data_IF_645309470856
#
_entry.id   IF_645309470856
#
_cell.length_a   1.000
_cell.length_b   1.000
_cell.length_c   1.000
_cell.angle_alpha   90.00
_cell.angle_beta   90.00
_cell.angle_gamma   90.00
#
_symmetry.space_group_name_H-M   'P 1'
#
loop_
_entity.id
_entity.type
_entity.pdbx_description
1 polymer ?
#
# COMPACT_ATOMS: atom_id res chain seq x y z
N UNK A 1 -6.48 -2.45 -33.45
CA UNK A 1 -7.74 -2.97 -34.22
C UNK A 1 -8.63 -1.41 -34.04
N UNK A 2 -8.96 -0.56 -35.25
CA UNK A 2 -9.57 0.27 -35.69
C UNK A 2 -10.88 -0.36 -35.60
N UNK A 3 -12.13 -0.12 -34.40
CA UNK A 3 -13.10 -0.03 -34.90
C UNK A 3 -14.11 1.27 -35.42
N UNK A 4 -14.27 0.91 -37.08
CA UNK A 4 -15.03 1.70 -37.32
C UNK A 4 -16.50 1.74 -37.15
N UNK A 5 -17.18 2.97 -36.53
CA UNK A 5 -18.53 2.85 -36.52
C UNK A 5 -19.41 2.76 -37.20
N UNK A 6 -20.22 1.73 -37.99
CA UNK A 6 -21.34 1.71 -39.11
C UNK A 6 -22.38 2.34 -38.04
N UNK A 7 -23.63 3.25 -38.61
CA UNK A 7 -24.50 3.36 -37.90
C UNK A 7 -25.85 2.20 -37.76
N UNK A 8 -26.98 2.41 -37.34
CA UNK A 8 -27.92 2.95 -36.74
C UNK A 8 -28.17 2.65 -35.56
N UNK A 9 -27.78 1.92 -34.68
CA UNK A 9 -28.33 1.89 -32.92
C UNK A 9 -27.61 1.90 -31.70
N UNK A 10 -28.17 3.22 -31.11
CA UNK A 10 -26.58 3.28 -29.89
C UNK A 10 -27.01 1.90 -28.87
N UNK A 11 -27.86 1.40 -28.80
CA UNK A 11 -27.72 0.10 -28.16
C UNK A 11 -26.90 -0.84 -28.82
N UNK A 12 -26.69 -0.94 -29.81
CA UNK A 12 -25.29 -2.12 -30.91
C UNK A 12 -23.79 -1.36 -30.37
N UNK A 13 -23.56 -0.07 -30.59
CA UNK A 13 -22.62 0.85 -30.17
C UNK A 13 -21.72 0.66 -28.62
N UNK A 14 -23.20 0.39 -27.90
CA UNK A 14 -22.83 0.63 -26.77
C UNK A 14 -21.98 -1.01 -26.08
N UNK A 15 -22.86 -1.86 -26.72
CA UNK A 15 -22.85 -3.21 -26.27
C UNK A 15 -21.25 -3.80 -26.87
N UNK A 16 -20.81 -2.83 -27.78
CA UNK A 16 -19.35 -3.09 -28.62
C UNK A 16 -18.08 -2.30 -28.46
N UNK A 17 -18.34 -1.96 -27.31
CA UNK A 17 -17.52 -0.53 -26.77
C UNK A 17 -17.20 -1.49 -25.50
N UNK A 18 -18.38 -1.87 -24.98
CA UNK A 18 -18.47 -2.70 -23.76
C UNK A 18 -17.72 -3.94 -24.05
N UNK A 19 -18.15 -4.80 -24.69
CA UNK A 19 -17.06 -5.60 -25.19
C UNK A 19 -15.76 -5.01 -25.53
N UNK A 20 -15.34 -4.28 -26.46
CA UNK A 20 -13.80 -4.02 -26.43
C UNK A 20 -13.52 -3.46 -24.91
N UNK A 21 -14.49 -2.65 -24.20
CA UNK A 21 -13.40 -2.63 -22.45
C UNK A 21 -13.44 -4.20 -21.59
N UNK A 22 -14.57 -4.85 -22.04
CA UNK A 22 -14.62 -6.50 -21.55
C UNK A 22 -13.20 -7.15 -21.45
N UNK A 23 -12.96 -7.34 -23.25
CA UNK A 23 -12.01 -7.89 -23.54
C UNK A 23 -10.97 -7.10 -22.98
N UNK A 24 -10.38 -6.16 -23.39
CA UNK A 24 -8.90 -5.45 -22.77
C UNK A 24 -9.12 -5.58 -21.43
N UNK A 25 -10.22 -5.53 -20.25
CA UNK A 25 -10.28 -5.55 -19.10
C UNK A 25 -9.71 -6.86 -18.79
N UNK A 26 -10.14 -8.21 -19.74
CA UNK A 26 -10.04 -9.49 -19.45
C UNK A 26 -8.22 -9.91 -19.44
N UNK A 27 -8.20 -9.33 -20.49
CA UNK A 27 -6.26 -9.43 -20.84
C UNK A 27 -5.34 -8.74 -19.86
N UNK A 28 -6.02 -7.94 -19.66
CA UNK A 28 -5.01 -6.83 -18.78
C UNK A 28 -5.68 -7.15 -16.96
N UNK A 29 -6.39 -7.83 -16.57
CA UNK A 29 -6.70 -7.71 -15.13
C UNK A 29 -6.47 -8.99 -15.20
N UNK A 30 -5.35 -9.52 -14.25
CA UNK A 30 -5.06 -10.79 -14.09
C UNK A 30 -6.19 -11.63 -13.03
N UNK A 31 -7.14 -12.31 -13.79
CA UNK A 31 -7.91 -12.89 -12.73
C UNK A 31 -7.55 -14.52 -12.35
N UNK A 32 -7.17 -14.66 -11.54
CA UNK A 32 -6.77 -15.67 -10.78
C UNK A 32 -5.56 -15.68 -9.29
N UNK A 33 -5.14 -16.18 -8.66
CA UNK A 33 -4.57 -16.49 -7.35
C UNK A 33 -3.65 -17.02 -8.07
N UNK A 34 -1.74 -16.43 -7.84
CA UNK A 34 -1.08 -16.42 -8.59
C UNK A 34 -0.40 -18.08 -7.55
N UNK A 35 0.03 -18.76 -8.37
CA UNK A 35 0.97 -20.16 -7.73
C UNK A 35 2.13 -20.22 -8.50
N UNK A 36 2.85 -19.64 -7.47
CA UNK A 36 4.74 -19.66 -8.38
C UNK A 36 5.16 -21.15 -8.28
N UNK A 37 4.17 -22.09 -8.58
CA UNK A 37 4.91 -23.10 -8.74
C UNK A 37 4.33 -23.73 -9.96
N UNK A 38 3.63 -22.88 -10.89
CA UNK A 38 2.97 -23.03 -12.35
C UNK A 38 3.43 -23.12 -13.15
N UNK A 39 3.46 -24.14 -13.71
CA UNK A 39 4.41 -24.66 -15.10
C UNK A 39 3.49 -25.09 -16.59
N UNK A 40 4.53 -24.66 -17.27
CA UNK A 40 3.60 -24.88 -19.04
C UNK A 40 3.38 -26.56 -18.96
N UNK A 41 4.30 -27.34 -18.24
CA UNK A 41 3.59 -28.68 -18.10
C UNK A 41 2.89 -28.77 -17.11
N UNK A 42 2.57 -28.42 -16.23
CA UNK A 42 1.06 -28.36 -15.15
C UNK A 42 -0.22 -28.06 -16.17
N UNK A 43 -0.64 -26.73 -16.79
CA UNK A 43 -1.36 -25.84 -17.61
C UNK A 43 -1.68 -27.06 -18.60
N UNK A 44 -0.77 -28.08 -19.20
CA UNK A 44 -1.31 -28.83 -20.51
C UNK A 44 -1.71 -29.94 -19.70
N UNK A 45 -1.56 -30.31 -18.30
CA UNK A 45 -1.76 -31.43 -17.75
C UNK A 45 -3.72 -31.24 -17.13
N UNK A 46 -3.91 -29.59 -16.77
CA UNK A 46 -5.30 -29.08 -16.66
C UNK A 46 -5.91 -28.90 -17.79
N UNK A 47 -5.48 -28.53 -18.87
CA UNK A 47 -6.10 -28.72 -20.42
C UNK A 47 -6.57 -30.00 -20.57
N UNK A 48 -6.32 -31.04 -20.21
CA UNK A 48 -6.13 -32.66 -20.69
C UNK A 48 -7.52 -33.07 -19.93
N UNK A 49 -7.57 -32.56 -18.10
CA UNK A 49 -8.04 -32.75 -17.58
C UNK A 49 -9.70 -32.17 -17.84
N UNK A 50 -9.44 -30.69 -18.14
CA UNK A 50 -10.88 -30.13 -18.45
C UNK A 50 -11.50 -30.48 -19.77
N UNK A 51 -10.55 -30.67 -20.75
CA UNK A 51 -11.25 -31.61 -22.00
C UNK A 51 -11.80 -32.58 -21.61
N UNK A 52 -11.30 -33.88 -20.50
CA UNK A 52 -12.00 -34.84 -20.04
C UNK A 52 -13.27 -34.62 -18.86
N UNK A 53 -13.09 -33.98 -18.54
CA UNK A 53 -14.42 -33.27 -17.80
C UNK A 53 -15.32 -32.84 -18.29
N UNK A 54 -15.32 -31.78 -19.60
CA UNK A 54 -16.40 -31.54 -20.75
C UNK A 54 -16.63 -31.90 -20.96
N UNK A 55 -16.18 -33.66 -22.05
CA UNK A 55 -16.77 -34.84 -22.10
C UNK A 55 -17.80 -35.77 -21.21
N UNK A 56 -16.92 -35.69 -20.05
CA UNK A 56 -17.71 -36.25 -19.18
C UNK A 56 -19.38 -35.25 -18.42
N UNK A 57 -19.18 -34.00 -18.80
CA UNK A 57 -20.55 -33.46 -18.53
C UNK A 57 -21.28 -33.68 -19.62
N UNK A 58 -21.20 -34.07 -20.81
CA UNK A 58 -21.76 -33.75 -22.11
C UNK A 58 -22.37 -35.23 -21.72
N UNK A 59 -21.61 -36.66 -22.14
CA UNK A 59 -22.05 -38.01 -21.90
C UNK A 59 -21.46 -38.62 -20.50
N UNK A 60 -21.78 -38.75 -19.92
CA UNK A 60 -21.38 -39.45 -18.24
C UNK A 60 -21.65 -40.97 -18.29
N UNK A 61 -20.84 -41.43 -19.36
CA UNK A 61 -20.32 -42.93 -19.66
C UNK A 61 -19.31 -43.18 -18.57
N UNK A 62 -19.39 -44.56 -18.43
CA UNK A 62 -18.59 -45.55 -16.96
C UNK A 62 -17.18 -45.47 -17.52
N UNK A 63 -16.82 -45.61 -19.49
CA UNK A 63 -15.29 -45.36 -19.87
C UNK A 63 -14.61 -43.73 -19.82
N UNK A 64 -16.06 -42.88 -19.72
CA UNK A 64 -15.45 -41.48 -19.80
C UNK A 64 -14.81 -40.58 -18.40
N UNK A 65 -15.97 -41.72 -17.48
CA UNK A 65 -15.42 -41.45 -15.87
C UNK A 65 -14.30 -42.44 -15.86
N UNK A 66 -13.93 -43.31 -16.38
CA UNK A 66 -12.30 -44.01 -15.78
C UNK A 66 -11.15 -42.90 -16.71
N UNK A 67 -11.63 -42.28 -17.75
CA UNK A 67 -10.85 -41.28 -18.26
C UNK A 67 -10.43 -40.24 -17.62
N UNK A 68 -11.49 -39.74 -16.90
CA UNK A 68 -11.66 -38.45 -16.23
C UNK A 68 -10.66 -38.77 -14.96
N UNK A 69 -10.71 -40.14 -14.15
CA UNK A 69 -10.41 -40.33 -13.19
C UNK A 69 -8.74 -40.11 -13.48
N UNK A 70 -8.14 -41.27 -14.77
CA UNK A 70 -6.89 -41.46 -15.06
C UNK A 70 -6.18 -40.03 -15.15
N UNK A 71 -7.06 -39.09 -15.75
CA UNK A 71 -6.43 -37.93 -15.95
C UNK A 71 -6.27 -36.85 -14.45
N UNK A 72 -6.82 -36.85 -13.36
CA UNK A 72 -6.44 -36.69 -12.15
C UNK A 72 -4.94 -37.31 -11.75
N UNK A 73 -4.91 -38.19 -11.64
CA UNK A 73 -3.16 -38.55 -11.26
C UNK A 73 -2.08 -37.51 -11.58
N UNK A 74 -1.85 -37.53 -13.20
CA UNK A 74 -0.67 -36.69 -13.57
C UNK A 74 -0.82 -35.22 -13.40
N UNK A 75 -2.11 -34.63 -13.05
CA UNK A 75 -2.62 -33.55 -12.50
C UNK A 75 -1.49 -33.57 -10.99
N UNK A 76 -1.92 -34.07 -10.00
CA UNK A 76 -2.20 -34.01 -8.68
C UNK A 76 -0.15 -34.63 -8.62
N UNK A 77 0.21 -35.66 -9.42
CA UNK A 77 1.76 -35.84 -9.47
C UNK A 77 2.23 -34.39 -9.50
N UNK A 78 2.52 -34.09 -10.72
CA UNK A 78 3.07 -32.46 -11.32
C UNK A 78 2.38 -31.72 -10.44
N UNK A 79 1.55 -31.31 -9.76
CA UNK A 79 1.99 -30.61 -8.76
C UNK A 79 2.45 -30.64 -7.60
N UNK A 80 2.53 -31.75 -7.26
CA UNK A 80 3.20 -32.49 -6.16
C UNK A 80 4.82 -32.05 -6.37
N UNK A 81 5.13 -32.40 -7.62
CA UNK A 81 6.58 -32.22 -7.97
C UNK A 81 6.88 -30.73 -7.77
N UNK A 82 6.16 -30.04 -8.55
CA UNK A 82 6.60 -28.54 -8.97
C UNK A 82 6.13 -27.63 -7.41
N UNK A 83 5.76 -28.14 -6.14
CA UNK A 83 5.80 -27.54 -5.46
C UNK A 83 7.17 -27.74 -4.43
N UNK A 84 7.26 -29.01 -4.53
CA UNK A 84 8.70 -30.05 -3.68
C UNK A 84 9.72 -28.74 -4.53
N UNK A 85 9.69 -28.81 -5.56
CA UNK A 85 10.63 -28.05 -6.51
C UNK A 85 11.04 -26.89 -6.04
N UNK A 86 10.01 -25.97 -5.88
CA UNK A 86 10.31 -24.99 -5.69
C UNK A 86 10.39 -24.28 -4.25
N UNK A 87 9.96 -25.26 -3.61
CA UNK A 87 10.36 -25.41 -1.81
C UNK A 87 11.85 -25.48 -2.00
N UNK A 88 12.15 -26.64 -2.62
CA UNK A 88 13.68 -26.65 -2.35
C UNK A 88 14.98 -25.89 -2.79
N UNK A 89 14.31 -25.10 -4.01
CA UNK A 89 14.89 -24.16 -4.90
C UNK A 89 15.07 -22.69 -3.89
N UNK A 90 13.66 -22.87 -2.98
CA UNK A 90 13.38 -21.36 -1.96
C UNK A 90 14.54 -21.57 -0.61
N UNK A 91 14.84 -23.31 -0.72
CA UNK A 91 15.84 -23.48 0.48
C UNK A 91 16.82 -23.17 0.46
N UNK A 92 17.83 -23.60 -0.98
CA UNK A 92 18.88 -23.70 -1.15
C UNK A 92 18.97 -22.19 -1.52
N UNK A 93 18.66 -21.37 -1.82
CA UNK A 93 18.51 -19.81 -1.53
C UNK A 93 18.53 -19.19 -0.47
N UNK A 94 18.09 -19.94 0.78
CA UNK A 94 18.23 -19.43 2.00
C UNK A 94 19.58 -19.50 2.68
N UNK A 95 20.48 -18.54 2.77
CA UNK A 95 21.20 -18.40 3.95
C UNK A 95 20.93 -17.85 4.89
N UNK A 96 20.97 -18.99 6.41
CA UNK A 96 20.32 -17.60 7.62
C UNK A 96 21.62 -17.11 8.12
N UNK A 97 22.63 -16.99 7.78
CA UNK A 97 23.82 -16.39 7.81
C UNK A 97 23.64 -14.47 7.94
N UNK A 98 23.29 -14.80 6.14
CA UNK A 98 22.93 -13.37 5.70
C UNK A 98 21.75 -12.59 5.49
N UNK A 99 20.67 -13.59 5.37
CA UNK A 99 19.15 -13.76 5.22
C UNK A 99 18.29 -13.98 6.76
N UNK A 100 19.10 -13.96 7.76
CA UNK A 100 18.40 -13.83 9.06
C UNK A 100 16.71 -13.31 9.28
N UNK A 101 16.67 -12.08 8.26
CA UNK A 101 15.15 -11.53 8.09
C UNK A 101 14.35 -12.43 7.49
N UNK A 102 14.99 -13.05 6.32
CA UNK A 102 13.75 -13.84 5.14
C UNK A 102 13.73 -14.98 5.55
N UNK A 103 14.46 -15.68 6.91
CA UNK A 103 14.59 -16.91 7.39
C UNK A 103 13.81 -16.62 7.81
N UNK A 104 13.00 -15.33 9.25
CA UNK A 104 12.21 -15.31 10.42
C UNK A 104 10.56 -14.92 9.48
N UNK A 105 10.72 -14.26 8.34
CA UNK A 105 9.95 -13.91 7.30
C UNK A 105 9.40 -15.44 7.12
N UNK A 106 10.03 -16.34 6.93
CA UNK A 106 9.43 -17.50 6.11
C UNK A 106 8.99 -18.64 7.08
N UNK A 107 9.65 -18.60 8.44
CA UNK A 107 9.10 -19.54 9.55
C UNK A 107 7.46 -19.01 9.99
N UNK A 108 7.47 -17.72 9.95
CA UNK A 108 6.18 -16.87 10.44
C UNK A 108 5.06 -17.20 9.28
N UNK A 109 5.53 -17.28 8.59
CA UNK A 109 4.70 -17.61 7.42
C UNK A 109 4.34 -18.77 6.93
N UNK A 110 4.92 -19.85 7.68
CA UNK A 110 4.91 -21.32 7.80
C UNK A 110 3.77 -21.54 9.13
N UNK A 111 4.23 -20.97 10.28
CA UNK A 111 3.31 -20.86 11.29
C UNK A 111 1.93 -20.39 11.26
N UNK A 112 1.60 -19.69 10.04
CA UNK A 112 0.38 -18.60 9.68
C UNK A 112 0.34 -17.55 10.70
N UNK A 113 0.90 -17.20 11.55
CA UNK A 113 0.96 -15.82 12.07
C UNK A 113 0.78 -14.83 11.05
N UNK A 114 1.51 -14.38 9.87
CA UNK A 114 1.20 -13.75 9.02
C UNK A 114 1.43 -14.31 7.24
N UNK A 115 0.37 -14.81 7.40
CA UNK A 115 -0.27 -15.15 6.01
C UNK A 115 -0.37 -13.95 4.97
N UNK A 116 0.24 -13.48 3.82
CA UNK A 116 0.59 -12.90 2.90
C UNK A 116 -0.46 -13.51 1.70
N UNK A 117 -1.27 -12.55 0.91
CA UNK A 117 -2.28 -13.02 -0.22
C UNK A 117 -0.64 -12.74 -1.22
N UNK A 118 -0.61 -14.03 -2.04
CA UNK A 118 0.53 -14.00 -2.86
C UNK A 118 -0.53 -12.93 -3.88
N UNK A 119 0.68 -11.90 -4.52
CA UNK A 119 0.73 -11.16 -5.26
C UNK A 119 0.68 -11.33 -6.81
N UNK A 120 -0.79 -10.61 -7.36
CA UNK A 120 -1.21 -10.79 -8.81
C UNK A 120 0.12 -10.76 -9.57
N UNK A 121 0.87 -11.86 -10.74
CA UNK A 121 1.68 -11.12 -11.66
C UNK A 121 1.44 -10.34 -12.25
N UNK A 122 2.39 -9.39 -12.73
CA UNK A 122 1.94 -8.67 -14.62
C UNK A 122 2.64 -9.45 -15.35
N UNK A 123 1.98 -9.87 -16.21
CA UNK A 123 2.59 -10.02 -17.95
C UNK A 123 2.53 -9.23 -18.63
N UNK A 124 3.60 -8.47 -18.68
CA UNK A 124 4.39 -7.73 -20.03
C UNK A 124 5.14 -8.33 -20.94
N UNK A 125 4.41 -8.65 -22.10
CA UNK A 125 4.84 -9.43 -23.38
C UNK A 125 5.82 -10.90 -23.25
N UNK A 126 7.10 -11.22 -23.09
CA UNK A 126 7.68 -12.30 -22.78
C UNK A 126 7.88 -12.30 -21.15
N UNK A 127 7.76 -11.30 -20.13
CA UNK A 127 8.30 -11.02 -18.73
C UNK A 127 7.01 -11.37 -17.61
N UNK A 128 7.09 -11.71 -16.88
CA UNK A 128 5.97 -12.15 -15.73
C UNK A 128 6.80 -11.19 -14.46
N UNK A 129 6.37 -10.34 -14.50
CA UNK A 129 6.66 -9.56 -12.69
C UNK A 129 5.64 -9.75 -11.75
N UNK A 130 6.45 -10.26 -10.13
CA UNK A 130 5.40 -10.58 -9.56
C UNK A 130 5.98 -9.28 -8.24
N UNK A 131 6.91 -8.38 -8.53
CA UNK A 131 7.61 -7.29 -7.56
C UNK A 131 6.59 -6.13 -7.69
N UNK A 132 5.93 -5.88 -6.45
CA UNK A 132 4.86 -4.72 -6.68
C UNK A 132 6.23 -3.67 -7.50
N UNK A 133 7.32 -3.23 -7.26
CA UNK A 133 7.71 -2.49 -7.28
C UNK A 133 8.65 -2.09 -8.68
N UNK A 134 8.67 -3.70 -9.37
CA UNK A 134 8.61 -3.57 -10.39
C UNK A 134 7.00 -3.61 -11.51
N UNK A 135 6.22 -3.88 -10.44
CA UNK A 135 4.77 -3.98 -11.43
C UNK A 135 4.50 -2.46 -12.20
N UNK A 136 5.09 -1.59 -10.54
CA UNK A 136 4.94 0.09 -10.69
C UNK A 136 5.57 0.70 -12.05
N UNK A 137 7.14 0.28 -11.61
CA UNK A 137 7.51 0.68 -12.91
C UNK A 137 7.24 -0.04 -13.93
N UNK A 138 6.68 -0.99 -14.60
CA UNK A 138 6.14 -1.24 -15.96
C UNK A 138 4.65 -0.09 -15.94
N UNK A 139 3.96 -0.04 -15.07
CA UNK A 139 2.99 0.39 -15.42
C UNK A 139 3.61 2.17 -15.71
N UNK A 140 4.43 2.68 -14.71
CA UNK A 140 4.81 3.85 -15.23
C UNK A 140 5.41 4.37 -16.42
N UNK A 141 5.95 3.34 -16.89
CA UNK A 141 6.64 2.89 -18.70
C UNK A 141 5.27 3.14 -19.52
N UNK A 142 4.37 1.69 -19.55
CA UNK A 142 3.27 2.19 -20.07
C UNK A 142 2.49 3.26 -19.81
N UNK A 143 2.26 4.09 -19.01
CA UNK A 143 1.72 5.35 -18.94
C UNK A 143 2.79 6.42 -19.65
N UNK A 144 4.17 6.71 -19.65
CA UNK A 144 4.93 7.69 -19.77
C UNK A 144 4.91 7.78 -21.96
N UNK A 145 4.82 6.34 -22.24
CA UNK A 145 4.37 6.00 -23.62
C UNK A 145 3.01 5.82 -24.12
N UNK A 146 2.01 6.21 -23.37
CA UNK A 146 0.76 6.31 -23.70
C UNK A 146 0.28 8.21 -23.08
N UNK A 147 1.08 8.59 -22.21
CA UNK A 147 0.50 10.14 -22.00
C UNK A 147 1.84 10.88 -22.27
N UNK A 148 1.95 11.06 -23.72
CA UNK A 148 2.73 12.11 -24.33
C UNK A 148 2.17 13.39 -23.82
N UNK A 149 2.17 13.78 -22.36
CA UNK A 149 1.93 15.19 -21.83
C UNK A 149 3.11 15.89 -22.64
N UNK A 150 2.32 17.12 -23.11
CA UNK A 150 3.09 17.89 -23.44
C UNK A 150 4.15 18.58 -23.38
N UNK A 151 4.98 18.93 -23.39
CA UNK A 151 6.31 18.99 -22.08
C UNK A 151 5.19 20.80 -21.62
N UNK A 152 5.51 20.65 -20.27
CA UNK A 152 5.07 21.61 -19.60
C UNK A 152 5.45 23.08 -20.20
N UNK A 153 4.50 24.17 -21.00
CA UNK A 153 4.75 25.09 -21.49
C UNK A 153 5.12 26.39 -20.65
N UNK A 154 5.83 27.37 -21.25
CA UNK A 154 6.09 28.62 -20.23
C UNK A 154 5.12 29.18 -19.40
N UNK A 155 3.57 28.66 -19.94
CA UNK A 155 2.43 29.19 -19.43
C UNK A 155 2.38 28.15 -18.10
N UNK A 156 2.07 26.58 -18.08
CA UNK A 156 2.02 26.04 -16.88
C UNK A 156 3.20 26.11 -16.40
N UNK A 157 4.30 26.47 -16.12
CA UNK A 157 5.31 26.69 -15.75
C UNK A 157 5.23 28.19 -14.58
N UNK A 158 5.07 28.76 -15.38
CA UNK A 158 4.11 30.62 -14.84
C UNK A 158 2.63 30.01 -13.57
N UNK A 159 2.40 29.44 -14.58
CA UNK A 159 1.20 29.10 -13.71
C UNK A 159 1.62 28.26 -12.65
N UNK A 160 2.22 26.78 -12.51
CA UNK A 160 2.74 26.16 -11.33
C UNK A 160 3.75 27.12 -10.03
N UNK A 161 4.29 28.38 -10.99
CA UNK A 161 5.13 29.09 -10.02
C UNK A 161 3.89 30.02 -8.90
N UNK A 162 2.56 30.44 -10.03
CA UNK A 162 2.28 31.24 -8.78
C UNK A 162 1.08 30.48 -7.96
N UNK A 163 0.93 29.00 -8.34
CA UNK A 163 0.64 28.38 -7.57
C UNK A 163 1.12 28.25 -6.07
N UNK A 164 2.41 28.10 -6.50
CA UNK A 164 3.84 27.44 -5.41
C UNK A 164 3.59 28.97 -4.20
N UNK A 165 3.71 29.93 -5.02
CA UNK A 165 3.94 31.58 -4.50
C UNK A 165 2.42 31.58 -3.56
N UNK A 166 1.64 31.50 -4.28
CA UNK A 166 0.09 31.33 -3.29
C UNK A 166 -0.22 30.47 -2.01
N UNK A 167 0.58 29.09 -2.35
CA UNK A 167 0.68 28.06 -1.19
C UNK A 167 1.52 28.55 -0.45
N UNK A 168 2.68 29.64 -0.61
CA UNK A 168 3.74 30.06 -0.17
C UNK A 168 3.59 31.30 0.82
N UNK A 169 2.44 32.23 0.10
CA UNK A 169 2.05 33.88 0.45
C UNK A 169 1.39 33.55 1.60
N UNK A 170 1.52 34.23 2.75
CA UNK A 170 0.78 34.36 4.15
C UNK A 170 -0.31 34.71 4.35
N UNK A 171 -1.15 34.34 3.50
CA UNK A 171 -2.64 34.64 3.52
C UNK A 171 -3.15 32.75 3.48
N UNK A 172 -2.92 31.80 4.36
CA UNK A 172 -3.71 31.10 5.11
C UNK A 172 -2.79 30.80 6.55
N UNK A 173 -3.94 31.64 7.17
CA UNK A 173 -3.52 31.59 8.58
C UNK A 173 -2.34 30.63 9.27
N UNK A 174 -1.19 30.99 9.33
CA UNK A 174 0.16 30.93 9.98
C UNK A 174 0.08 30.89 11.06
N UNK A 175 -0.87 32.63 11.59
CA UNK A 175 -1.34 32.62 12.78
C UNK A 175 -1.89 31.73 13.98
N UNK A 176 -2.70 30.60 12.87
CA UNK A 176 -3.49 29.90 13.95
C UNK A 176 -2.49 28.21 14.44
N UNK A 177 -0.88 28.57 13.70
CA UNK A 177 -0.57 27.76 14.31
C UNK A 177 0.73 28.43 14.99
N UNK A 178 1.16 29.73 15.01
CA UNK A 178 2.05 30.50 15.58
C UNK A 178 1.69 31.58 16.73
N UNK A 179 0.40 31.05 17.24
CA UNK A 179 -0.05 31.52 18.52
C UNK A 179 0.46 30.96 19.78
N UNK A 180 0.57 31.37 20.72
CA UNK A 180 0.74 30.57 21.88
C UNK A 180 -0.85 29.99 22.39
N UNK A 181 -0.35 28.43 22.46
CA UNK A 181 -1.78 27.81 23.13
C UNK A 181 -2.17 28.50 24.24
N UNK A 182 -3.70 28.48 24.81
CA UNK A 182 -4.12 29.30 25.97
C UNK A 182 -4.48 28.24 26.99
N UNK A 183 -4.01 28.27 28.27
CA UNK A 183 -4.28 27.30 29.24
C UNK A 183 -5.72 26.55 29.14
N UNK A 184 -6.47 27.47 28.61
CA UNK A 184 -8.35 26.46 28.72
C UNK A 184 -8.33 25.72 27.20
N UNK A 185 -7.60 26.04 26.32
CA UNK A 185 -7.19 25.17 25.01
C UNK A 185 -6.69 24.07 25.34
N UNK A 186 -5.64 23.79 26.10
CA UNK A 186 -4.76 22.51 26.67
C UNK A 186 -5.79 21.88 27.58
N UNK A 187 -6.58 22.65 28.74
CA UNK A 187 -7.56 21.60 29.52
C UNK A 187 -8.45 21.12 28.45
N UNK A 188 -9.42 21.44 27.26
CA UNK A 188 -10.41 21.93 26.60
C UNK A 188 -10.04 20.07 25.87
N UNK A 189 -8.63 20.27 25.29
CA UNK A 189 -7.67 18.85 24.79
C UNK A 189 -7.71 18.10 25.93
N UNK A 190 -7.03 18.32 27.02
CA UNK A 190 -6.93 16.82 27.90
C UNK A 190 -8.59 16.29 28.40
N UNK A 191 -9.51 16.97 28.24
CA UNK A 191 -10.97 16.40 28.08
C UNK A 191 -11.66 16.18 27.54
N UNK A 192 -10.75 15.87 26.26
CA UNK A 192 -11.28 15.58 24.81
C UNK A 192 -10.51 14.32 24.49
N UNK A 193 -9.45 13.41 25.44
CA UNK A 193 -8.60 13.23 24.85
C UNK A 193 -9.64 11.62 24.97
N UNK A 194 -9.31 10.56 23.19
CA UNK A 194 -9.70 9.53 23.61
C UNK A 194 -8.70 8.49 23.95
N UNK A 195 -9.57 7.65 24.87
CA UNK A 195 -9.03 6.45 25.49
C UNK A 195 -8.54 5.55 24.26
N UNK A 196 -7.63 4.80 25.01
CA UNK A 196 -7.40 2.94 24.04
C UNK A 196 -6.90 3.46 23.01
N UNK A 197 -6.28 4.53 22.39
CA UNK A 197 -5.75 4.94 21.34
C UNK A 197 -4.24 4.30 21.32
N UNK A 198 -3.47 3.95 20.06
CA UNK A 198 -2.45 3.32 19.98
C UNK A 198 -1.48 4.81 20.53
N UNK A 199 -0.34 4.07 21.10
CA UNK A 199 0.81 5.73 21.25
C UNK A 199 1.25 6.00 19.87
N UNK A 200 1.94 7.12 20.14
CA UNK A 200 2.20 8.12 18.89
C UNK A 200 3.79 7.74 18.81
N UNK A 201 4.15 8.49 17.63
CA UNK A 201 5.96 8.15 17.43
C UNK A 201 6.91 7.99 18.87
N UNK A 202 6.02 8.85 20.17
CA UNK A 202 6.38 8.93 21.12
C UNK A 202 6.48 8.14 22.12
N UNK A 203 5.64 7.07 21.76
CA UNK A 203 5.26 5.95 22.78
C UNK A 203 4.10 6.03 23.94
N UNK A 204 3.50 7.16 23.70
CA UNK A 204 3.19 7.78 24.99
C UNK A 204 1.76 7.59 24.91
N UNK A 205 0.98 6.53 25.80
CA UNK A 205 0.06 6.62 25.98
C UNK A 205 -1.03 7.80 26.43
N UNK A 206 -2.08 7.52 25.99
CA UNK A 206 -3.84 8.57 26.25
C UNK A 206 -3.44 8.55 27.86
N UNK A 207 -3.96 7.71 28.19
CA UNK A 207 -3.95 7.09 29.71
C UNK A 207 -3.05 7.69 31.16
N UNK A 208 -1.41 8.14 30.14
CA UNK A 208 -0.28 7.74 30.94
C UNK A 208 -0.70 9.89 31.14
N UNK A 209 -1.27 10.15 30.18
CA UNK A 209 -1.31 11.72 30.57
C UNK A 209 -2.48 12.16 31.90
N UNK A 210 -3.46 11.35 31.60
CA UNK A 210 -4.47 11.62 32.53
C UNK A 210 -4.38 11.24 33.72
N UNK A 211 -2.98 10.40 33.82
CA UNK A 211 -3.03 10.14 35.06
C UNK A 211 -1.27 10.25 35.34
N UNK A 212 -0.53 11.47 35.23
CA UNK A 212 0.46 12.28 35.70
C UNK A 212 -0.64 12.52 37.28
N UNK A 213 0.08 12.01 37.76
CA UNK A 213 -0.73 12.17 39.36
C UNK A 213 -0.76 13.58 39.59
N UNK A 214 -1.74 13.80 40.51
CA UNK A 214 -1.73 15.10 41.43
C UNK A 214 -0.41 15.25 41.80
N UNK A 215 0.13 17.05 41.12
CA UNK A 215 1.80 17.23 41.52
C UNK A 215 1.60 17.77 42.82
N UNK A 216 2.08 17.16 43.67
CA UNK A 216 2.27 17.37 45.36
C UNK A 216 3.07 18.58 45.15
N UNK A 217 2.45 19.58 44.91
CA UNK A 217 3.00 20.53 45.19
C UNK A 217 1.84 21.20 46.39
N UNK A 218 3.10 21.06 47.52
CA UNK A 218 2.12 21.75 49.09
C UNK A 218 1.62 22.67 48.65
N UNK A 219 0.03 22.67 48.68
CA UNK A 219 -0.83 24.15 48.83
C UNK A 219 -0.81 24.01 50.25
N UNK A 220 -0.45 24.08 51.15
CA UNK A 220 -0.25 25.06 52.42
C UNK A 220 -1.64 26.25 51.87
N UNK A 221 -3.01 26.03 51.97
CA UNK A 221 -3.87 27.10 52.21
C UNK A 221 -3.57 28.04 53.07
N UNK A 222 -3.26 29.34 52.33
CA UNK A 222 -3.39 30.62 53.59
C UNK A 222 -4.49 30.87 53.64
N UNK A 223 -4.92 31.01 54.92
CA UNK A 223 -6.25 32.16 55.15
C UNK A 223 -6.40 33.41 54.36
N UNK A 224 -7.65 33.04 53.91
CA UNK A 224 -7.82 34.41 53.29
C UNK A 224 -7.61 36.10 53.67
N UNK A 225 -6.47 36.55 53.57
CA UNK A 225 -6.43 37.91 53.73
C UNK A 225 -6.59 38.94 52.59
N UNK A 226 -7.14 39.50 52.31
CA UNK A 226 -7.68 40.64 51.75
C UNK A 226 -6.36 41.60 51.84
N UNK A 227 -5.83 41.98 50.91
CA UNK A 227 -5.83 43.22 49.83
C UNK A 227 -4.29 42.81 48.68
N UNK A 228 -4.82 43.77 47.71
CA UNK A 228 -4.25 44.55 46.65
C UNK A 228 -3.39 43.43 45.58
N UNK A 229 -2.99 43.81 44.40
CA UNK A 229 -2.80 44.19 43.41
C UNK A 229 -2.17 43.05 42.49
N UNK A 230 -2.69 43.20 41.19
CA UNK A 230 -1.73 43.07 40.01
C UNK A 230 -1.40 41.82 39.06
N UNK A 231 -2.54 41.89 38.15
CA UNK A 231 -2.63 40.73 37.26
C UNK A 231 -1.12 40.40 36.43
N UNK A 232 -0.51 39.50 36.91
CA UNK A 232 0.71 39.24 36.33
C UNK A 232 0.57 37.93 35.64
N UNK A 233 0.67 37.65 34.55
CA UNK A 233 0.14 36.09 33.83
C UNK A 233 1.49 36.05 33.70
N UNK A 234 1.81 34.42 34.24
CA UNK A 234 3.35 33.78 34.11
C UNK A 234 3.15 33.32 32.81
N UNK A 235 3.83 33.93 31.93
CA UNK A 235 4.33 33.20 30.43
C UNK A 235 5.65 31.93 30.57
N UNK A 236 4.89 30.78 30.37
CA UNK A 236 6.04 29.77 30.29
C UNK A 236 6.25 29.90 28.79
N UNK A 237 8.01 30.73 28.79
CA UNK A 237 8.46 29.98 27.56
C UNK A 237 9.57 29.16 27.73
N UNK A 238 9.55 27.94 26.56
CA UNK A 238 10.22 26.56 26.70
C UNK A 238 11.47 27.21 25.95
N UNK A 239 12.39 27.85 26.49
CA UNK A 239 14.07 27.99 25.86
C UNK A 239 14.91 26.79 25.23
N UNK A 240 14.88 26.81 23.82
CA UNK A 240 15.88 26.00 22.89
C UNK A 240 16.41 24.84 23.29
N UNK A 241 16.66 24.04 22.16
CA UNK A 241 17.37 22.92 21.83
C UNK A 241 17.41 22.75 20.20
N UNK A 242 18.66 23.67 20.30
CA UNK A 242 19.81 23.05 18.84
C UNK A 242 18.90 22.61 17.27
N UNK A 243 19.30 23.16 16.40
CA UNK A 243 19.50 22.35 14.97
C UNK A 243 20.59 23.26 14.83
N UNK A 244 21.82 22.92 14.47
CA UNK A 244 22.96 23.15 14.06
C UNK A 244 23.27 22.95 12.08
N UNK A 245 22.89 24.00 11.87
CA UNK A 245 22.84 23.97 10.37
C UNK A 245 24.47 23.98 9.73
N UNK A 246 24.97 22.55 9.34
CA UNK A 246 26.41 22.15 8.65
C UNK A 246 26.09 22.39 7.38
N UNK A 247 26.32 23.42 6.64
CA UNK A 247 26.48 23.42 5.46
C UNK A 247 27.82 23.71 4.90
N UNK A 248 28.65 22.40 4.36
CA UNK A 248 30.28 22.70 3.79
C UNK A 248 30.50 23.56 2.70
N UNK A 249 31.41 24.43 3.51
CA UNK A 249 32.18 25.04 2.40
C UNK A 249 32.82 24.44 0.46
N UNK A 250 32.41 24.86 -0.37
CA UNK A 250 33.41 24.34 -1.34
C UNK A 250 32.94 25.59 -2.64
N UNK A 251 34.16 26.51 -2.72
CA UNK A 251 34.99 26.81 -3.94
C UNK A 251 35.49 28.01 -3.68
N UNK A 252 36.68 27.88 -3.38
CA UNK A 252 37.57 28.44 -4.27
C UNK A 252 38.65 27.61 -5.35
N UNK A 253 38.29 28.45 -6.35
CA UNK A 253 39.36 28.19 -7.41
C UNK A 253 38.89 28.86 -8.88
#
# INVERSE_FOLDING_TARGET
>A
MAIKPTGDDPNLLCSQITGGILKTAADCIPRGSYKPFWNTNIEQAVKTRQEARKQKEKNPTIEIKILYNKTLAPVKKKVKAAKKEKWTKTCKHLDLRKAGAKAGSLLNNLNGERRRKNPKPLSTGDETTVEDQKIAEVFNKFFSSVQKAERATKKDKTLHRKLKQKEKSPGVNLSLFGDCFKLSELNRAMKNLKLRKSPGSDRLRNEILLHLGRFRGKESTPQIDKQDMGHKYNTICLEDSRCDSRSEKRKAS
#
